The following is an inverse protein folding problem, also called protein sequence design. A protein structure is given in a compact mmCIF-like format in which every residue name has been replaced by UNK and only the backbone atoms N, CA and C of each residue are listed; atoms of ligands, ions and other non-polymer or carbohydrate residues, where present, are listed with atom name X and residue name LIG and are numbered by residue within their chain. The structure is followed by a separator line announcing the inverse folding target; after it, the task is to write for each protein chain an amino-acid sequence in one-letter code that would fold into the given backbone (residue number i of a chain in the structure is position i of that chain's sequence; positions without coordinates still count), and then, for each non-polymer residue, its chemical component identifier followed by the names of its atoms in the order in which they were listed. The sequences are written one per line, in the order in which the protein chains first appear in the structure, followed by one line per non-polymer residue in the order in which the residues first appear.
data_IF_020919086403
#
_entry.id   IF_020919086403
#
_cell.length_a   1.000
_cell.length_b   1.000
_cell.length_c   1.000
_cell.angle_alpha   90.00
_cell.angle_beta   90.00
_cell.angle_gamma   90.00
#
_symmetry.space_group_name_H-M   'P 1'
#
loop_
_entity.id
_entity.type
_entity.pdbx_description
1 polymer ?
#
# COMPACT_ATOMS: atom_id res chain seq x y z
N UNK A 1 4.09 37.08 -0.88
CA UNK A 1 4.34 36.11 -1.47
C UNK A 1 4.85 34.49 -1.31
N UNK A 2 5.61 34.28 -0.74
CA UNK A 2 6.29 32.87 -0.47
C UNK A 2 5.16 32.15 0.25
N UNK A 3 4.05 32.34 1.53
CA UNK A 3 3.11 31.70 1.76
C UNK A 3 2.03 31.18 0.50
N UNK A 4 1.91 32.12 -0.45
CA UNK A 4 0.83 31.87 -1.15
C UNK A 4 1.77 30.59 -2.39
N UNK A 5 3.00 30.81 -2.77
CA UNK A 5 3.64 29.88 -3.72
C UNK A 5 4.14 28.67 -2.70
N UNK A 6 4.47 28.51 -1.68
CA UNK A 6 4.52 27.19 -0.62
C UNK A 6 3.21 26.24 -0.69
N UNK A 7 2.04 26.93 -0.97
CA UNK A 7 0.59 26.27 -0.51
C UNK A 7 0.26 25.90 -2.10
N UNK A 8 0.43 26.97 -2.92
CA UNK A 8 0.46 26.52 -4.43
C UNK A 8 1.01 25.13 -4.89
N UNK A 9 2.37 24.76 -4.25
CA UNK A 9 3.16 24.09 -4.41
C UNK A 9 2.95 22.65 -4.06
N UNK A 10 2.64 22.71 -2.52
CA UNK A 10 2.25 21.89 -1.49
C UNK A 10 0.75 20.96 -2.14
N UNK A 11 -0.51 21.70 -3.12
CA UNK A 11 -1.23 21.33 -4.02
C UNK A 11 -0.59 20.62 -4.70
N UNK A 12 0.50 20.88 -5.35
CA UNK A 12 0.61 20.75 -6.67
C UNK A 12 1.26 19.02 -6.47
N UNK A 13 2.23 18.70 -5.46
CA UNK A 13 2.89 17.45 -4.95
C UNK A 13 2.61 16.62 -3.91
N UNK A 14 1.07 17.41 -3.53
CA UNK A 14 0.49 16.36 -3.04
C UNK A 14 0.39 15.27 -3.20
N UNK A 15 -0.41 15.07 -4.68
CA UNK A 15 -0.50 13.04 -5.10
C UNK A 15 1.03 12.50 -4.98
N UNK A 16 2.03 13.61 -5.31
CA UNK A 16 3.30 12.64 -4.99
C UNK A 16 3.54 12.04 -3.77
N UNK A 17 3.85 13.47 -2.83
CA UNK A 17 4.02 13.21 -1.67
C UNK A 17 3.03 12.42 -0.54
N UNK A 18 2.16 12.57 -0.68
CA UNK A 18 0.76 11.62 -0.34
C UNK A 18 0.21 10.73 -0.86
N UNK A 19 -0.40 9.69 -0.30
CA UNK A 19 -1.44 8.56 -0.79
C UNK A 19 -2.95 8.77 -0.88
N UNK A 20 -3.47 10.13 -0.34
CA UNK A 20 -4.36 10.33 0.23
C UNK A 20 -5.85 9.71 -0.34
N UNK A 21 -5.14 10.30 -1.82
CA UNK A 21 -6.80 9.82 -2.91
C UNK A 21 -6.52 8.34 -3.27
N UNK A 22 -5.10 7.61 -2.98
CA UNK A 22 -5.25 5.99 -2.70
C UNK A 22 -6.50 5.57 -1.75
N UNK A 23 -6.12 6.39 -0.30
CA UNK A 23 -6.62 5.81 0.54
C UNK A 23 -7.97 5.94 0.95
N UNK A 24 -8.57 7.48 0.13
CA UNK A 24 -10.23 7.70 0.30
C UNK A 24 -10.61 6.86 -1.14
N UNK A 25 -10.44 6.18 -1.97
CA UNK A 25 -10.55 5.17 -2.85
C UNK A 25 -10.65 4.00 -2.48
N UNK A 26 -9.62 3.33 -1.22
CA UNK A 26 -9.72 2.24 -0.67
C UNK A 26 -10.62 2.18 0.23
N UNK A 27 -11.19 3.20 0.87
CA UNK A 27 -12.04 3.90 2.65
C UNK A 27 -13.62 3.82 1.93
N UNK A 28 -13.63 3.60 0.09
CA UNK A 28 -15.06 3.77 -0.27
C UNK A 28 -15.47 2.49 -0.91
N UNK A 29 -14.92 1.73 -0.93
CA UNK A 29 -14.95 0.16 -1.07
C UNK A 29 -14.73 -0.94 -0.37
N UNK A 30 -14.01 -0.74 0.71
CA UNK A 30 -13.61 -1.56 1.85
C UNK A 30 -14.37 -2.08 2.88
N UNK A 31 -14.90 -3.46 2.78
CA UNK A 31 -15.75 -3.65 3.82
C UNK A 31 -14.54 -4.00 5.14
N UNK A 32 -14.58 -4.28 6.35
CA UNK A 32 -13.83 -4.26 7.52
C UNK A 32 -13.20 -5.27 7.59
N UNK A 33 -13.60 -6.78 6.83
CA UNK A 33 -13.18 -7.85 6.82
C UNK A 33 -12.35 -7.63 5.45
N UNK A 34 -11.76 -6.80 4.97
CA UNK A 34 -10.54 -6.49 3.68
C UNK A 34 -9.51 -6.34 4.20
N UNK A 35 -8.44 -7.03 3.39
CA UNK A 35 -7.37 -7.04 3.87
C UNK A 35 -7.01 -5.52 3.15
N UNK A 36 -5.36 -5.30 3.96
CA UNK A 36 -4.97 -4.31 3.26
C UNK A 36 -3.09 -5.07 3.05
N UNK A 37 -2.75 -4.27 2.37
CA UNK A 37 -0.88 -4.58 2.51
C UNK A 37 -0.15 -3.88 1.21
N UNK A 38 0.96 -3.35 2.27
CA UNK A 38 1.76 -2.33 0.97
C UNK A 38 2.55 -3.32 0.61
N UNK A 39 2.92 -3.22 -0.57
CA UNK A 39 4.23 -4.04 -0.94
C UNK A 39 5.72 -3.09 -0.86
N UNK A 40 6.58 -3.70 -0.16
CA UNK A 40 8.11 -3.31 0.12
C UNK A 40 7.88 -2.23 1.46
N UNK A 41 8.68 -1.31 1.15
CA UNK A 41 9.27 -0.35 3.07
C UNK A 41 7.49 0.47 3.28
N UNK A 42 7.01 0.10 4.35
CA UNK A 42 6.06 0.95 4.94
C UNK A 42 6.00 2.58 4.77
N UNK A 43 7.33 2.83 4.44
CA UNK A 43 7.54 4.77 4.16
C UNK A 43 6.76 5.05 2.86
N UNK A 44 6.84 4.40 1.94
CA UNK A 44 5.78 4.67 1.02
C UNK A 44 4.63 4.68 0.31
N UNK A 45 3.89 3.51 1.74
CA UNK A 45 2.82 3.49 1.90
C UNK A 45 2.19 3.96 3.10
N UNK A 46 2.99 4.68 3.88
CA UNK A 46 2.51 5.50 5.02
C UNK A 46 1.11 6.12 5.81
N UNK A 47 0.85 7.13 4.27
CA UNK A 47 -0.41 7.64 4.24
C UNK A 47 -1.51 6.51 3.94
N UNK A 48 -1.40 5.25 3.96
CA UNK A 48 -2.71 4.86 3.86
C UNK A 48 -2.67 3.75 5.51
N UNK A 49 -1.79 3.78 6.28
CA UNK A 49 -2.06 4.08 7.94
C UNK A 49 -2.94 5.00 8.28
N UNK A 50 -2.37 6.18 8.02
CA UNK A 50 -2.65 7.37 8.69
C UNK A 50 -4.37 7.22 8.24
N UNK A 51 -4.60 7.25 6.68
CA UNK A 51 -5.94 7.85 6.37
C UNK A 51 -6.56 6.81 6.50
N UNK A 52 -6.33 5.13 6.92
CA UNK A 52 -7.67 3.87 6.78
C UNK A 52 -7.67 3.97 8.19
N UNK A 53 -6.78 4.06 9.58
CA UNK A 53 -7.08 4.02 10.53
C UNK A 53 -7.45 2.16 10.82
N UNK A 54 -6.04 1.20 9.76
CA UNK A 54 -6.94 -0.09 10.25
C UNK A 54 -5.42 -0.66 10.27
N UNK A 55 -5.18 -2.10 10.43
CA UNK A 55 -4.10 -2.58 10.58
C UNK A 55 -3.27 -2.94 9.18
N UNK A 56 -2.62 -3.48 8.63
CA UNK A 56 -2.43 -3.01 7.38
C UNK A 56 -0.70 -4.67 7.42
N UNK A 57 -0.29 -4.81 6.45
CA UNK A 57 0.59 -6.21 6.41
C UNK A 57 1.57 -5.28 5.44
N UNK A 58 2.38 -5.79 5.73
CA UNK A 58 4.18 -5.21 4.91
C UNK A 58 4.64 -6.77 4.28
N UNK A 59 3.84 -6.69 2.87
CA UNK A 59 4.87 -7.64 1.88
C UNK A 59 6.39 -7.11 1.48
N UNK A 60 6.81 -7.94 2.05
CA UNK A 60 8.50 -8.07 1.66
C UNK A 60 9.16 -6.91 2.60
N UNK A 61 8.24 -5.90 3.49
CA UNK A 61 8.50 -4.66 4.03
C UNK A 61 9.79 -4.70 5.52
N UNK A 62 10.32 -5.81 5.50
CA UNK A 62 11.45 -6.13 6.10
C UNK A 62 12.70 -5.11 6.12
N UNK A 63 11.92 -3.93 5.87
CA UNK A 63 13.62 -3.67 4.79
C UNK A 63 13.92 -2.06 5.63
N UNK A 64 14.77 -1.04 5.63
CA UNK A 64 15.51 0.46 5.93
C UNK A 64 14.31 0.56 7.42
N UNK A 65 13.18 1.56 6.91
CA UNK A 65 12.18 2.07 7.78
C UNK A 65 11.76 0.83 9.03
N UNK A 66 11.34 -0.44 8.81
CA UNK A 66 11.13 -1.20 9.76
C UNK A 66 12.01 -2.26 10.17
N UNK A 67 13.20 -2.92 9.43
CA UNK A 67 14.49 -3.73 9.18
C UNK A 67 14.43 -3.76 10.62
N UNK A 68 14.73 -3.00 11.78
CA UNK A 68 15.34 -3.41 12.79
C UNK A 68 13.94 -3.83 13.91
N UNK A 69 13.02 -2.99 13.81
CA UNK A 69 11.54 -3.05 14.82
C UNK A 69 10.95 -4.69 14.03
N UNK A 70 11.63 -5.09 13.25
CA UNK A 70 11.10 -6.34 12.38
C UNK A 70 11.48 -7.81 12.90
N UNK A 71 13.24 -7.28 13.96
CA UNK A 71 13.66 -8.30 14.37
C UNK A 71 13.33 -9.09 15.70
N UNK A 72 12.57 -8.21 16.31
CA UNK A 72 12.09 -8.17 17.86
C UNK A 72 11.52 -9.77 17.93
N UNK A 73 11.42 -10.51 18.82
CA UNK A 73 10.72 -11.57 19.27
C UNK A 73 9.29 -11.74 19.60
N UNK A 74 8.73 -10.31 19.83
CA UNK A 74 7.48 -9.52 20.33
C UNK A 74 6.90 -8.31 19.13
N UNK A 75 7.59 -8.30 17.84
CA UNK A 75 7.53 -7.84 16.78
C UNK A 75 5.78 -8.17 16.02
N UNK A 76 5.11 -7.76 15.92
CA UNK A 76 4.16 -7.70 15.23
C UNK A 76 4.03 -8.91 14.65
N UNK A 77 3.16 -10.23 13.91
CA UNK A 77 3.20 -10.84 12.84
C UNK A 77 2.57 -9.90 11.72
N UNK A 78 2.97 -9.10 10.93
CA UNK A 78 2.27 -7.91 9.77
C UNK A 78 3.24 -8.30 8.68
N UNK A 79 4.62 -8.75 8.98
CA UNK A 79 5.59 -8.52 7.80
C UNK A 79 5.37 -10.26 6.66
N UNK A 80 4.95 -10.13 5.50
CA UNK A 80 4.78 -11.60 5.03
C UNK A 80 5.75 -11.48 3.96
N UNK A 81 5.86 -12.66 3.24
CA UNK A 81 6.47 -13.04 1.81
C UNK A 81 5.77 -13.20 0.74
N UNK A 82 6.63 -13.13 -0.87
CA UNK A 82 5.67 -13.45 -1.36
C UNK A 82 4.93 -14.59 -1.15
N UNK A 83 5.16 -15.59 -1.15
CA UNK A 83 4.23 -16.82 -0.66
C UNK A 83 2.59 -16.52 -0.26
N UNK A 84 3.53 -16.00 1.00
CA UNK A 84 1.90 -14.90 1.86
C UNK A 84 1.34 -14.58 1.06
N UNK A 85 1.11 -13.31 -0.18
CA UNK A 85 0.83 -12.36 -0.20
C UNK A 85 0.19 -13.66 -1.43
N UNK A 86 0.67 -14.31 -2.01
CA UNK A 86 0.25 -15.33 -3.29
C UNK A 86 -1.11 -16.49 -2.67
N UNK A 87 -0.96 -16.75 -1.73
CA UNK A 87 -1.59 -17.15 -0.66
C UNK A 87 -3.00 -16.49 -0.34
N UNK A 88 -2.67 -15.26 -0.08
CA UNK A 88 -3.89 -14.46 0.29
C UNK A 88 -4.56 -13.94 -0.74
N UNK A 89 -4.11 -13.69 -1.84
CA UNK A 89 -4.54 -13.22 -3.15
C UNK A 89 -5.69 -13.89 -3.86
N UNK A 90 -4.94 -15.02 -3.78
CA UNK A 90 -5.81 -16.84 -3.90
C UNK A 90 -7.46 -16.89 -3.30
N UNK A 91 -6.85 -15.99 -1.84
CA UNK A 91 -8.07 -16.82 -1.20
C UNK A 91 -9.65 -16.11 -1.09
N UNK A 92 -10.45 -16.25 -0.29
CA UNK A 92 -11.50 -15.95 0.01
C UNK A 92 -11.65 -14.50 0.07
N UNK A 93 -11.02 -13.80 0.62
CA UNK A 93 -10.80 -12.74 1.40
C UNK A 93 -10.35 -11.64 0.48
N UNK A 94 -10.98 -10.63 0.01
CA UNK A 94 -10.75 -9.24 -0.59
C UNK A 94 -9.53 -8.63 -0.20
N UNK A 95 -8.35 -8.40 -1.09
CA UNK A 95 -7.13 -7.70 -0.28
C UNK A 95 -6.71 -6.56 -1.72
N UNK A 96 -6.44 -5.35 -0.78
CA UNK A 96 -6.05 -4.17 -1.65
C UNK A 96 -4.73 -4.10 -1.17
N UNK A 97 -4.22 -4.19 -2.87
CA UNK A 97 -2.20 -4.40 -2.37
C UNK A 97 -1.78 -2.92 -3.34
N UNK A 98 -1.54 -2.28 -2.04
CA UNK A 98 -0.37 -0.95 -2.87
C UNK A 98 0.86 -0.82 -2.97
N UNK A 99 1.10 -0.76 -4.48
CA UNK A 99 2.13 -1.13 -5.00
C UNK A 99 3.11 0.75 -5.80
N UNK A 100 4.03 0.69 -4.76
CA UNK A 100 5.36 1.62 -5.08
C UNK A 100 5.32 1.33 -6.63
N UNK A 101 5.65 2.81 -7.45
CA UNK A 101 6.54 2.59 -8.92
C UNK A 101 7.69 1.83 -9.37
N UNK A 102 8.71 1.74 -8.35
CA UNK A 102 9.81 0.91 -8.57
C UNK A 102 9.27 -0.59 -8.46
N UNK A 103 8.52 -1.09 -7.88
CA UNK A 103 7.95 -2.27 -7.58
C UNK A 103 6.96 -2.94 -8.51
N UNK A 104 6.59 -1.99 -9.61
CA UNK A 104 5.09 -2.66 -10.41
C UNK A 104 5.67 -3.72 -10.69
N UNK A 105 6.78 -3.77 -11.78
CA UNK A 105 7.64 -5.07 -12.58
C UNK A 105 7.33 -6.21 -11.82
N UNK A 106 7.48 -5.76 -10.75
CA UNK A 106 8.07 -7.26 -9.92
C UNK A 106 6.64 -7.84 -9.25
N UNK A 107 5.92 -7.05 -9.02
CA UNK A 107 4.33 -7.38 -8.44
C UNK A 107 3.57 -7.82 -9.35
N UNK A 108 4.03 -7.40 -11.05
CA UNK A 108 3.17 -7.93 -12.10
C UNK A 108 3.50 -9.39 -12.21
N UNK A 109 4.69 -9.27 -12.85
CA UNK A 109 5.40 -10.71 -12.65
C UNK A 109 5.07 -11.63 -11.47
N UNK A 110 4.40 -11.29 -10.37
CA UNK A 110 4.48 -12.56 -9.14
C UNK A 110 2.99 -12.68 -9.31
N UNK A 111 2.03 -11.71 -9.22
CA UNK A 111 0.51 -11.80 -9.02
C UNK A 111 0.00 -12.41 -10.36
N UNK A 112 -1.18 -13.36 -10.50
CA UNK A 112 -1.66 -13.76 -10.97
C UNK A 112 -2.57 -12.87 -11.98
N UNK A 113 -2.93 -13.01 -13.16
CA UNK A 113 -3.94 -12.54 -13.99
C UNK A 113 -5.13 -12.39 -13.78
N UNK A 114 -5.77 -11.44 -14.10
CA UNK A 114 -7.26 -10.61 -13.15
C UNK A 114 -7.14 -10.03 -12.04
N UNK A 115 -6.58 -9.53 -11.90
CA UNK A 115 -6.71 -8.53 -11.17
C UNK A 115 -6.73 -6.92 -11.44
N UNK A 116 -7.98 -6.60 -10.37
CA UNK A 116 -8.33 -5.39 -10.32
C UNK A 116 -7.56 -3.95 -10.23
N UNK A 117 -7.76 -3.34 -10.88
CA UNK A 117 -6.78 -1.39 -10.87
C UNK A 117 -7.62 -1.20 -9.93
N UNK A 118 -7.60 -0.46 -8.71
CA UNK A 118 -8.62 0.37 -7.95
C UNK A 118 -8.26 1.46 -8.37
N UNK A 119 -7.19 1.86 -8.26
CA UNK A 119 -7.07 3.55 -8.47
C UNK A 119 -5.16 3.90 -8.49
N UNK A 120 -4.78 4.20 -8.89
CA UNK A 120 -3.11 5.14 -9.66
C UNK A 120 -3.57 6.23 -9.08
N UNK A 121 -2.05 6.98 -8.85
CA UNK A 121 -1.43 8.30 -8.59
C UNK A 121 -0.07 8.10 -8.53
N UNK A 122 0.35 8.84 -9.56
CA UNK A 122 2.14 9.68 -8.89
C UNK A 122 3.08 8.26 -9.07
N UNK A 123 2.34 7.12 -10.13
CA UNK A 123 2.99 6.09 -10.79
C UNK A 123 2.84 4.96 -9.36
N UNK A 124 1.72 5.19 -7.96
CA UNK A 124 1.50 4.49 -6.91
C UNK A 124 0.55 3.79 -7.61
N UNK A 125 0.41 2.53 -7.20
CA UNK A 125 -1.24 1.76 -7.61
C UNK A 125 -1.47 0.90 -6.81
N UNK A 126 -2.94 0.66 -6.88
CA UNK A 126 -3.68 0.00 -5.77
C UNK A 126 -4.45 -1.49 -6.58
N UNK A 127 -4.11 -2.71 -6.46
CA UNK A 127 -4.67 -3.89 -6.94
C UNK A 127 -5.54 -4.02 -6.22
N UNK A 128 -6.16 -5.21 -6.41
CA UNK A 128 -7.60 -5.50 -5.94
C UNK A 128 -8.15 -7.78 -6.62
N UNK A 129 -7.69 -8.44 -5.44
CA UNK A 129 -7.97 -9.93 -6.30
C UNK A 129 -9.92 -9.72 -6.45
N UNK A 130 -10.21 -9.00 -6.14
CA UNK A 130 -11.74 -8.80 -6.43
C UNK A 130 -12.68 -7.40 -6.73
N UNK A 131 -13.81 -7.31 -7.47
CA UNK A 131 -14.01 -5.94 -7.42
C UNK A 131 -15.17 -5.28 -6.64
#
# INVERSE_FOLDING_TARGET
LFLVAAHIALGRFDPYLSSRKLAERIAHQSAPSDEISIYGDQAFGSSLLFYLHRPIYLVNGRTTSMWFGSTYPDAPKIFLDDADLLRDWNSATRLFLFVPSHQRARVDSLIPAGKFVVAESSGKIIYSNRR
#
